data_IF_982373092860
#
_entry.id   IF_982373092860
#
_cell.length_a   1.000
_cell.length_b   1.000
_cell.length_c   1.000
_cell.angle_alpha   90.00
_cell.angle_beta   90.00
_cell.angle_gamma   90.00
#
_symmetry.space_group_name_H-M   'P 1'
#
loop_
_entity.id
_entity.type
_entity.pdbx_description
1 polymer ?
#
# COMPACT_ATOMS: atom_id res chain seq x y z
N UNK A 1 37.55 -38.06 -58.76
CA UNK A 1 38.76 -37.82 -59.06
C UNK A 1 39.70 -36.70 -58.49
N UNK A 2 39.99 -36.93 -57.23
CA UNK A 2 41.36 -36.97 -57.15
C UNK A 2 42.59 -35.85 -57.70
N UNK A 3 42.54 -34.66 -56.57
CA UNK A 3 44.11 -35.01 -56.08
C UNK A 3 45.29 -33.66 -57.12
N UNK A 4 45.46 -32.67 -56.17
CA UNK A 4 46.27 -32.62 -54.98
C UNK A 4 47.29 -31.78 -55.21
N UNK A 5 48.09 -31.02 -54.37
CA UNK A 5 49.46 -30.87 -54.12
C UNK A 5 49.50 -28.90 -54.28
N UNK A 6 49.87 -27.97 -53.66
CA UNK A 6 50.68 -28.11 -52.40
C UNK A 6 51.37 -27.24 -51.72
N UNK A 7 50.90 -26.81 -50.79
CA UNK A 7 52.61 -25.51 -49.96
C UNK A 7 52.48 -25.65 -48.63
N UNK A 8 52.92 -26.47 -48.04
CA UNK A 8 54.31 -26.17 -47.38
C UNK A 8 54.54 -25.20 -46.08
N UNK A 9 54.66 -25.85 -45.02
CA UNK A 9 55.05 -25.56 -44.11
C UNK A 9 54.98 -24.37 -43.48
N UNK A 10 55.08 -24.31 -41.98
CA UNK A 10 55.74 -23.65 -40.62
C UNK A 10 54.93 -24.02 -40.23
N UNK A 11 55.68 -24.71 -38.58
CA UNK A 11 54.89 -24.98 -37.23
C UNK A 11 55.24 -23.60 -36.68
N UNK A 12 54.64 -23.69 -35.07
CA UNK A 12 55.22 -23.27 -34.05
C UNK A 12 55.09 -21.32 -33.59
N UNK A 13 54.02 -20.74 -33.15
CA UNK A 13 54.18 -20.95 -31.68
C UNK A 13 53.13 -20.77 -31.13
N UNK A 14 53.11 -20.73 -29.78
CA UNK A 14 51.76 -20.49 -29.04
C UNK A 14 51.23 -19.16 -28.45
N UNK A 15 50.44 -18.86 -29.05
CA UNK A 15 49.52 -17.51 -28.31
C UNK A 15 48.90 -17.63 -27.25
N UNK A 16 50.09 -16.78 -26.11
CA UNK A 16 49.67 -16.35 -24.87
C UNK A 16 48.21 -16.08 -24.61
N UNK A 17 47.43 -16.47 -24.24
CA UNK A 17 45.44 -16.07 -23.74
C UNK A 17 45.90 -14.71 -23.23
N UNK A 18 45.38 -13.74 -24.01
CA UNK A 18 45.11 -12.21 -23.45
C UNK A 18 45.19 -11.55 -22.57
N UNK A 19 45.67 -10.86 -21.79
CA UNK A 19 45.10 -10.60 -20.50
C UNK A 19 44.06 -10.30 -20.26
N UNK A 20 43.07 -9.90 -20.61
CA UNK A 20 41.54 -9.78 -20.50
C UNK A 20 40.87 -11.86 -20.48
N UNK A 21 41.38 -12.23 -21.21
CA UNK A 21 41.08 -13.76 -21.35
C UNK A 21 41.78 -14.38 -19.60
N UNK A 22 42.68 -14.38 -19.79
CA UNK A 22 43.84 -14.29 -18.23
C UNK A 22 42.68 -14.26 -17.38
N UNK A 23 42.22 -12.90 -17.08
CA UNK A 23 41.01 -11.69 -16.17
C UNK A 23 40.22 -12.66 -16.07
N UNK A 24 39.61 -13.37 -17.72
CA UNK A 24 38.24 -13.54 -17.64
C UNK A 24 38.20 -15.43 -16.56
N UNK A 25 38.98 -15.77 -17.21
CA UNK A 25 39.67 -17.23 -16.35
C UNK A 25 40.19 -16.65 -15.02
N UNK A 26 40.46 -15.86 -14.50
CA UNK A 26 40.68 -16.03 -13.13
C UNK A 26 39.61 -15.15 -12.46
N UNK A 27 38.43 -14.72 -13.31
CA UNK A 27 37.02 -14.41 -12.50
C UNK A 27 35.97 -15.64 -12.45
N UNK A 28 36.21 -16.54 -13.52
CA UNK A 28 35.75 -17.74 -13.16
C UNK A 28 36.52 -18.90 -12.42
N UNK A 29 37.97 -18.94 -12.33
CA UNK A 29 38.15 -19.58 -11.09
C UNK A 29 37.91 -19.20 -10.10
N UNK A 30 37.48 -17.72 -10.27
CA UNK A 30 37.51 -16.97 -8.29
C UNK A 30 36.09 -17.77 -7.42
N UNK A 31 35.19 -17.41 -8.98
CA UNK A 31 33.98 -17.87 -8.69
C UNK A 31 33.42 -19.42 -8.65
N UNK A 32 34.43 -20.54 -8.55
CA UNK A 32 34.45 -21.94 -8.24
C UNK A 32 34.49 -22.39 -7.36
N UNK A 33 35.28 -21.26 -6.22
CA UNK A 33 35.31 -21.35 -4.85
C UNK A 33 33.96 -21.54 -4.18
N UNK A 34 33.86 -22.88 -3.44
CA UNK A 34 32.90 -23.92 -2.55
C UNK A 34 32.11 -22.52 -2.19
N UNK A 35 30.54 -21.82 -2.85
CA UNK A 35 29.92 -20.61 -2.31
C UNK A 35 29.62 -20.76 -0.97
N UNK A 36 30.66 -19.55 0.13
CA UNK A 36 30.64 -19.72 1.10
C UNK A 36 29.08 -19.18 1.29
N UNK A 37 28.49 -18.78 2.45
CA UNK A 37 27.27 -18.17 2.42
C UNK A 37 27.57 -16.77 2.50
N UNK A 38 28.31 -16.44 3.35
CA UNK A 38 29.14 -14.69 2.85
C UNK A 38 29.46 -14.42 1.36
N UNK A 39 29.71 -14.92 0.39
CA UNK A 39 29.55 -14.56 -0.75
C UNK A 39 28.31 -14.37 -1.14
N UNK A 40 27.66 -15.46 -1.06
CA UNK A 40 26.02 -15.18 -1.28
C UNK A 40 25.29 -14.29 -0.39
N UNK A 41 25.39 -13.97 0.55
CA UNK A 41 24.75 -12.77 1.43
C UNK A 41 25.12 -11.67 0.65
N UNK A 42 26.36 -11.23 0.26
CA UNK A 42 26.94 -10.42 -0.32
C UNK A 42 26.62 -10.13 -1.83
N UNK A 43 26.36 -11.08 -2.17
CA UNK A 43 25.53 -10.96 -3.93
C UNK A 43 23.94 -10.41 -3.96
N UNK A 44 23.54 -11.25 -2.57
CA UNK A 44 22.28 -10.49 -2.39
C UNK A 44 21.90 -9.11 -1.96
N UNK A 45 22.74 -8.93 -1.47
CA UNK A 45 23.34 -7.67 -0.57
C UNK A 45 23.12 -6.31 -1.53
N UNK A 46 23.72 -6.54 -2.91
CA UNK A 46 24.22 -6.03 -3.77
C UNK A 46 23.04 -5.97 -4.95
N UNK A 47 23.13 -7.25 -5.17
CA UNK A 47 21.81 -7.89 -6.64
C UNK A 47 20.48 -7.06 -6.20
N UNK A 48 19.95 -7.71 -4.54
CA UNK A 48 18.81 -7.45 -4.78
C UNK A 48 18.18 -5.78 -3.41
N UNK A 49 19.07 -6.10 -2.39
CA UNK A 49 18.82 -5.16 -1.24
C UNK A 49 18.72 -3.74 -1.53
N UNK A 50 20.18 -3.26 -2.23
CA UNK A 50 20.13 -2.01 -2.83
C UNK A 50 19.44 -1.48 -3.53
N UNK A 51 19.14 -1.90 -5.17
CA UNK A 51 18.49 -1.30 -6.06
C UNK A 51 16.65 -1.41 -5.56
N UNK A 52 16.52 -1.98 -4.00
CA UNK A 52 15.07 -2.73 -3.97
C UNK A 52 15.26 -1.13 -2.96
N UNK A 53 15.70 -0.89 -2.50
CA UNK A 53 15.74 0.43 -1.16
C UNK A 53 15.92 1.53 -1.71
N UNK A 54 16.71 1.81 -3.25
CA UNK A 54 16.28 3.12 -3.83
C UNK A 54 15.35 3.20 -4.65
N UNK A 55 14.69 2.64 -4.96
CA UNK A 55 13.29 2.30 -6.06
C UNK A 55 12.27 2.64 -4.55
N UNK A 56 12.17 2.02 -3.70
CA UNK A 56 11.12 1.95 -2.54
C UNK A 56 11.51 3.79 -1.95
N UNK A 57 12.67 3.92 -1.89
CA UNK A 57 12.87 5.24 -1.29
C UNK A 57 12.55 6.28 -1.87
N UNK A 58 12.49 6.29 -3.16
CA UNK A 58 11.93 7.05 -4.02
C UNK A 58 10.92 7.46 -4.41
N UNK A 59 10.11 6.20 -4.38
CA UNK A 59 8.62 5.89 -4.76
C UNK A 59 7.81 6.64 -2.94
N UNK A 60 8.28 5.81 -2.02
CA UNK A 60 7.65 6.10 -0.59
C UNK A 60 8.44 8.03 -0.66
N UNK A 61 9.16 8.29 -0.48
CA UNK A 61 9.27 9.76 -0.27
C UNK A 61 8.20 10.98 -0.88
N UNK A 62 7.40 10.30 -2.25
CA UNK A 62 6.76 11.07 -2.79
C UNK A 62 5.22 10.93 -1.95
N UNK A 63 5.09 9.96 -1.38
CA UNK A 63 3.50 9.72 -0.35
C UNK A 63 3.89 9.90 0.72
N UNK A 64 5.27 10.14 1.28
CA UNK A 64 5.37 9.97 3.02
C UNK A 64 5.62 12.17 3.07
N UNK A 65 6.13 12.66 2.12
CA UNK A 65 6.26 14.00 2.24
C UNK A 65 5.07 14.57 2.23
N UNK A 66 3.84 14.77 1.70
CA UNK A 66 2.88 15.19 1.35
C UNK A 66 2.11 15.66 2.65
N UNK A 67 2.38 13.78 3.36
CA UNK A 67 1.66 13.79 4.30
C UNK A 67 2.08 14.26 6.03
N UNK A 68 3.25 14.84 6.01
CA UNK A 68 4.09 15.28 6.75
C UNK A 68 4.17 16.62 6.43
N UNK A 69 3.87 17.11 5.14
CA UNK A 69 4.17 18.35 5.00
C UNK A 69 2.50 19.05 5.36
N UNK A 70 1.32 18.17 5.44
CA UNK A 70 -0.09 18.64 5.57
C UNK A 70 -0.15 18.92 6.92
N UNK A 71 1.22 17.84 7.82
CA UNK A 71 0.89 17.63 9.26
C UNK A 71 1.34 18.99 9.89
N UNK A 72 2.42 19.57 9.09
CA UNK A 72 3.27 20.77 9.68
C UNK A 72 2.49 21.84 9.43
N UNK A 73 1.77 22.08 8.31
CA UNK A 73 0.83 22.57 8.05
C UNK A 73 -0.75 22.96 9.28
N UNK A 74 -0.76 21.62 9.40
CA UNK A 74 -2.33 22.19 10.40
C UNK A 74 -1.39 22.37 11.92
N UNK A 75 -0.01 22.10 12.46
CA UNK A 75 0.47 22.60 13.52
C UNK A 75 0.81 23.90 13.74
N UNK A 76 1.41 24.29 12.30
CA UNK A 76 1.79 25.74 12.47
C UNK A 76 0.09 26.64 12.29
N UNK A 77 -0.82 26.01 11.74
CA UNK A 77 -1.78 26.78 11.51
C UNK A 77 -2.42 27.34 12.81
N UNK A 78 -2.84 28.78 13.48
CA UNK A 78 -2.85 28.94 14.47
C UNK A 78 -4.61 29.17 14.53
N UNK A 79 -4.90 29.62 13.54
CA UNK A 79 -6.67 29.81 12.93
C UNK A 79 -7.28 28.46 12.54
N UNK A 80 -7.00 27.32 12.76
CA UNK A 80 -7.46 26.37 11.95
C UNK A 80 -8.73 25.77 12.67
N UNK A 81 -9.15 25.76 13.57
CA UNK A 81 -10.42 25.70 14.64
C UNK A 81 -11.55 26.99 13.48
N UNK A 82 -10.85 28.38 12.92
CA UNK A 82 -11.53 29.04 12.29
C UNK A 82 -12.01 28.58 10.98
N UNK A 83 -10.99 28.30 10.17
CA UNK A 83 -11.31 28.29 9.06
C UNK A 83 -10.72 26.09 8.64
N UNK A 84 -11.71 26.20 9.50
CA UNK A 84 -11.85 25.00 8.97
C UNK A 84 -12.27 24.20 7.44
N UNK A 85 -12.83 24.97 7.00
CA UNK A 85 -12.86 24.55 4.84
C UNK A 85 -11.40 24.46 4.29
N UNK A 86 -10.49 25.49 5.11
CA UNK A 86 -9.02 25.44 4.36
C UNK A 86 -8.31 23.99 4.82
N UNK A 87 -8.20 23.85 5.90
CA UNK A 87 -7.58 22.54 5.64
C UNK A 87 -8.26 21.34 5.83
N UNK A 88 -9.50 21.23 4.96
CA UNK A 88 -10.30 20.19 4.18
C UNK A 88 -9.98 20.43 2.85
N UNK A 89 -9.64 21.86 2.27
CA UNK A 89 -9.28 21.88 1.27
C UNK A 89 -7.93 21.88 0.74
N UNK A 90 -6.76 21.79 1.91
CA UNK A 90 -5.27 21.38 1.70
C UNK A 90 -5.41 19.56 1.41
N UNK A 91 -6.16 19.03 2.58
CA UNK A 91 -6.21 17.55 2.69
C UNK A 91 -6.63 16.94 1.97
N UNK A 92 -7.76 17.16 0.88
CA UNK A 92 -7.82 17.03 -0.27
C UNK A 92 -7.26 17.54 -1.67
N UNK A 93 -6.68 18.17 -1.69
CA UNK A 93 -5.54 18.94 -2.79
C UNK A 93 -4.72 18.12 -2.88
N UNK A 94 -3.66 18.38 -1.57
CA UNK A 94 -2.87 17.13 -1.13
C UNK A 94 -2.60 15.95 -1.34
N UNK A 95 -3.96 14.93 -1.16
CA UNK A 95 -4.57 13.96 -1.61
C UNK A 95 -4.29 13.55 -3.15
N UNK A 96 -5.40 14.72 -3.53
CA UNK A 96 -5.19 14.45 -5.02
C UNK A 96 -3.99 14.89 -5.99
N UNK A 97 -2.87 15.70 -5.68
CA UNK A 97 -1.68 15.65 -5.95
C UNK A 97 -0.95 14.77 -5.87
N UNK A 98 -0.59 13.90 -4.86
CA UNK A 98 -0.02 12.52 -4.91
C UNK A 98 -1.06 11.70 -5.69
N UNK A 99 -2.05 11.37 -5.67
CA UNK A 99 -2.85 10.65 -6.70
C UNK A 99 -2.18 11.11 -8.23
N UNK A 100 -2.60 12.15 -8.36
CA UNK A 100 -2.15 12.60 -9.95
C UNK A 100 -0.65 12.22 -9.98
N UNK A 101 0.68 12.57 -8.86
CA UNK A 101 2.10 12.26 -9.62
C UNK A 101 2.11 10.56 -9.46
N UNK A 102 1.18 10.03 -8.76
CA UNK A 102 1.28 8.45 -9.27
C UNK A 102 0.39 7.75 -10.30
N UNK A 103 -0.64 8.60 -10.73
CA UNK A 103 -1.93 7.76 -11.61
C UNK A 103 -2.35 8.91 -12.69
N UNK A 104 -1.41 9.71 -13.35
CA UNK A 104 -1.56 10.66 -13.65
C UNK A 104 -3.57 11.49 -14.29
N UNK A 105 -3.73 10.87 -15.64
CA UNK A 105 -4.82 11.37 -16.03
C UNK A 105 -6.20 10.76 -15.61
N UNK A 106 -5.74 9.25 -14.75
CA UNK A 106 -6.86 8.20 -14.48
C UNK A 106 -7.74 8.79 -13.31
N UNK A 107 -6.87 9.22 -12.55
CA UNK A 107 -7.63 10.29 -11.23
C UNK A 107 -9.10 10.64 -11.71
N UNK A 108 -9.17 11.00 -12.79
CA UNK A 108 -10.62 11.66 -12.77
C UNK A 108 -11.79 10.44 -12.57
N UNK A 109 -11.58 8.98 -12.34
CA UNK A 109 -12.39 8.18 -12.52
C UNK A 109 -12.78 8.13 -10.48
N UNK A 110 -11.83 8.35 -9.62
CA UNK A 110 -11.90 8.88 -8.10
C UNK A 110 -12.29 10.03 -8.31
N UNK A 111 -12.56 11.11 -8.55
CA UNK A 111 -12.72 12.20 -8.99
C UNK A 111 -14.83 12.31 -9.20
N UNK A 112 -15.04 11.37 -10.17
CA UNK A 112 -16.36 11.46 -10.22
C UNK A 112 -17.00 10.55 -9.28
N UNK A 113 -16.62 9.27 -8.55
CA UNK A 113 -17.29 8.48 -7.79
C UNK A 113 -17.14 9.54 -6.17
N UNK A 114 -16.38 10.41 -6.47
CA UNK A 114 -16.46 11.17 -4.81
C UNK A 114 -17.65 12.17 -5.25
N UNK A 115 -17.73 12.48 -6.39
CA UNK A 115 -18.90 13.30 -6.65
C UNK A 115 -20.23 12.85 -7.03
N UNK A 116 -20.33 11.81 -7.33
CA UNK A 116 -21.68 10.81 -6.85
C UNK A 116 -21.89 10.94 -5.87
N UNK A 117 -20.72 10.64 -4.97
CA UNK A 117 -21.30 9.95 -3.89
C UNK A 117 -21.71 11.38 -2.96
N UNK A 118 -21.32 13.01 -3.36
CA UNK A 118 -21.57 13.88 -2.94
C UNK A 118 -22.91 14.19 -2.97
N UNK A 119 -22.96 14.33 -4.02
CA UNK A 119 -24.79 14.37 -4.76
C UNK A 119 -25.58 13.16 -4.24
N UNK A 120 -25.12 11.97 -4.30
CA UNK A 120 -26.23 10.97 -2.88
C UNK A 120 -26.43 12.12 -1.80
N UNK A 121 -25.37 12.17 -1.07
CA UNK A 121 -25.23 12.36 0.41
C UNK A 121 -26.30 13.60 0.16
N UNK A 122 -26.30 14.58 -0.56
CA UNK A 122 -26.67 16.01 -0.16
C UNK A 122 -28.27 15.70 -0.73
N UNK A 123 -28.74 15.13 -1.94
CA UNK A 123 -30.04 15.25 -2.10
C UNK A 123 -30.45 14.12 -1.97
N UNK A 124 -30.58 13.21 -1.40
CA UNK A 124 -30.97 12.03 -0.56
C UNK A 124 -31.49 12.04 0.59
N UNK A 125 -32.81 11.63 1.24
CA UNK A 125 -33.02 12.17 2.48
C UNK A 125 -32.89 10.71 3.20
N UNK A 126 -32.87 9.43 2.83
CA UNK A 126 -32.85 8.21 3.35
C UNK A 126 -32.28 7.44 2.48
N UNK A 127 -32.44 6.08 3.00
CA UNK A 127 -31.61 5.21 2.57
C UNK A 127 -30.48 5.64 1.84
N UNK A 128 -29.45 6.29 2.14
CA UNK A 128 -28.33 6.70 1.01
C UNK A 128 -27.09 5.83 1.36
N UNK A 129 -27.37 5.11 2.62
CA UNK A 129 -26.07 3.96 2.46
C UNK A 129 -26.12 2.64 1.41
N UNK A 130 -27.85 2.38 1.22
CA UNK A 130 -28.16 1.49 0.54
C UNK A 130 -27.65 1.91 -0.66
N UNK A 131 -28.48 3.44 -1.09
CA UNK A 131 -28.30 3.72 -2.61
C UNK A 131 -26.92 4.14 -3.16
N UNK A 132 -25.60 4.53 -1.82
CA UNK A 132 -24.56 4.60 -2.12
C UNK A 132 -23.46 3.03 -2.51
N UNK A 133 -23.88 1.95 -1.62
CA UNK A 133 -23.53 0.62 -2.12
C UNK A 133 -23.85 -0.06 -3.35
N UNK A 134 -24.84 0.40 -3.82
CA UNK A 134 -25.48 0.12 -4.95
C UNK A 134 -24.70 0.93 -6.42
N UNK A 135 -24.54 2.29 -6.20
CA UNK A 135 -23.93 2.97 -6.99
C UNK A 135 -22.47 2.87 -7.26
N UNK A 136 -21.67 2.68 -6.30
CA UNK A 136 -20.61 2.47 -5.68
C UNK A 136 -20.18 1.17 -6.83
N UNK A 137 -20.93 -0.27 -6.10
CA UNK A 137 -20.56 -1.50 -6.50
C UNK A 137 -21.16 -1.35 -8.30
N UNK A 138 -22.21 -0.69 -8.84
CA UNK A 138 -22.26 -0.67 -10.30
C UNK A 138 -21.21 -0.12 -11.05
N UNK A 139 -20.51 0.88 -10.06
CA UNK A 139 -19.00 1.89 -10.79
C UNK A 139 -17.78 0.90 -10.28
N UNK A 140 -18.03 0.30 -10.04
CA UNK A 140 -16.40 -0.79 -9.66
C UNK A 140 -16.84 -1.41 -10.87
N UNK A 141 -18.10 -2.07 -10.94
CA UNK A 141 -18.30 -3.27 -12.49
C UNK A 141 -18.12 -2.47 -13.34
N UNK A 142 -18.77 -1.27 -13.77
CA UNK A 142 -18.55 -0.30 -15.41
C UNK A 142 -17.08 -0.42 -15.08
N UNK A 143 -16.18 0.15 -14.53
CA UNK A 143 -14.49 0.27 -14.72
C UNK A 143 -14.26 -0.91 -15.13
N UNK A 144 -15.09 -1.99 -14.52
CA UNK A 144 -13.84 -3.68 -15.04
C UNK A 144 -14.30 -4.42 -16.54
N UNK A 145 -15.31 -3.78 -16.81
CA UNK A 145 -16.21 -3.95 -18.05
C UNK A 145 -15.98 -3.05 -18.75
N UNK A 146 -14.42 -2.46 -19.34
CA UNK A 146 -13.95 -1.65 -20.51
C UNK A 146 -14.11 -0.71 -20.47
N UNK A 147 -14.01 0.46 -19.28
CA UNK A 147 -13.80 2.09 -19.52
C UNK A 147 -12.74 2.43 -19.32
N UNK A 148 -11.89 1.56 -19.05
CA UNK A 148 -9.90 1.81 -18.38
C UNK A 148 -9.82 1.05 -19.11
N UNK A 149 -8.19 1.09 -19.92
CA UNK A 149 -7.54 0.19 -20.13
C UNK A 149 -7.37 -0.67 -19.31
N UNK A 150 -7.13 -2.25 -19.63
CA UNK A 150 -7.13 -2.91 -18.84
C UNK A 150 -6.10 -2.98 -17.26
N UNK A 151 -4.85 -2.86 -17.82
CA UNK A 151 -3.27 -2.30 -17.15
C UNK A 151 -3.79 -1.05 -16.51
N UNK A 152 -4.32 -0.38 -16.69
CA UNK A 152 -4.04 0.79 -16.07
C UNK A 152 -5.40 0.66 -14.77
N UNK A 153 -6.19 -0.03 -14.85
CA UNK A 153 -7.54 -0.24 -13.83
C UNK A 153 -6.98 -1.08 -13.18
N UNK A 154 -5.98 -2.23 -13.12
CA UNK A 154 -5.60 -2.71 -12.27
C UNK A 154 -5.09 -2.40 -11.02
N UNK A 155 -4.51 -0.95 -11.18
CA UNK A 155 -2.81 -0.26 -10.04
C UNK A 155 -4.44 0.91 -9.41
N UNK A 156 -5.47 1.13 -9.93
CA UNK A 156 -6.13 1.98 -9.57
C UNK A 156 -7.18 1.36 -8.50
N UNK A 157 -7.52 -0.22 -9.18
CA UNK A 157 -8.71 -0.70 -8.03
C UNK A 157 -8.63 -0.49 -6.60
N UNK A 158 -7.69 -1.01 -6.18
CA UNK A 158 -7.86 -1.02 -4.77
C UNK A 158 -7.95 0.43 -3.33
N UNK A 159 -7.37 1.38 -4.80
CA UNK A 159 -7.54 2.95 -4.46
C UNK A 159 -9.09 2.98 -4.29
N UNK A 160 -9.86 2.66 -5.56
CA UNK A 160 -11.73 3.09 -5.74
C UNK A 160 -12.41 1.95 -4.32
N UNK A 161 -11.78 0.45 -4.48
CA UNK A 161 -12.39 0.46 -3.69
C UNK A 161 -12.54 0.60 -2.10
N UNK A 162 -11.34 1.22 -1.69
CA UNK A 162 -11.18 2.00 -0.49
C UNK A 162 -12.21 3.56 -0.37
N UNK A 163 -12.60 4.25 -1.34
CA UNK A 163 -12.92 5.26 -1.82
C UNK A 163 -14.65 4.93 -1.47
N UNK A 164 -14.74 3.74 -2.22
CA UNK A 164 -16.17 3.28 -2.08
C UNK A 164 -16.61 3.30 -0.84
N UNK A 165 -15.62 2.26 -0.04
CA UNK A 165 -15.92 1.64 1.43
C UNK A 165 -16.25 3.20 2.19
N UNK A 166 -15.09 4.24 2.16
CA UNK A 166 -15.22 5.12 2.61
C UNK A 166 -16.61 6.32 2.61
N UNK A 167 -17.34 6.57 0.99
CA UNK A 167 -18.37 6.55 0.76
C UNK A 167 -19.72 6.06 1.69
N UNK A 168 -19.76 4.42 1.35
CA UNK A 168 -20.80 3.95 1.73
C UNK A 168 -20.39 4.18 3.51
N UNK A 169 -19.78 4.05 4.44
CA UNK A 169 -19.81 4.54 5.76
C UNK A 169 -19.72 5.57 5.84
N UNK A 170 -19.84 6.63 5.32
CA UNK A 170 -20.28 7.75 5.30
C UNK A 170 -21.47 8.22 4.85
N UNK A 171 -22.23 7.39 4.29
CA UNK A 171 -23.70 7.75 4.00
C UNK A 171 -24.78 6.80 5.27
N UNK A 172 -23.81 5.53 5.50
CA UNK A 172 -24.31 5.43 6.64
C UNK A 172 -24.14 5.85 8.22
N UNK A 173 -23.48 6.55 7.99
CA UNK A 173 -23.28 7.66 9.58
C UNK A 173 -23.99 8.65 9.47
N UNK A 174 -24.53 8.92 8.57
CA UNK A 174 -25.16 10.03 8.07
C UNK A 174 -27.02 9.42 8.21
N UNK A 175 -27.12 8.61 7.67
CA UNK A 175 -28.53 7.61 8.24
C UNK A 175 -28.88 7.27 9.23
N UNK A 176 -27.71 6.76 10.41
CA UNK A 176 -27.54 6.72 11.83
C UNK A 176 -27.45 8.00 12.65
N UNK A 177 -27.60 9.00 12.00
CA UNK A 177 -27.42 10.80 12.27
C UNK A 177 -25.90 10.15 13.68
N UNK A 178 -24.64 9.73 13.42
CA UNK A 178 -23.46 9.64 13.89
C UNK A 178 -22.77 11.13 13.37
N UNK A 179 -23.23 11.11 12.31
CA UNK A 179 -22.69 12.71 11.18
C UNK A 179 -23.96 13.41 11.08
N UNK A 180 -23.59 14.29 11.25
CA UNK A 180 -25.07 15.69 10.82
C UNK A 180 -24.66 16.49 9.76
N UNK A 181 -25.77 16.80 8.80
CA UNK A 181 -25.88 17.23 7.47
C UNK A 181 -26.39 19.00 7.98
N UNK A 182 -25.38 20.16 7.18
CA UNK A 182 -24.86 19.90 6.02
C UNK A 182 -23.57 19.74 6.28
N UNK A 183 -22.89 18.28 5.42
CA UNK A 183 -21.66 18.70 5.01
C UNK A 183 -21.45 19.14 3.79
N UNK A 184 -20.40 20.27 4.14
CA UNK A 184 -19.92 21.22 2.89
C UNK A 184 -19.24 20.03 1.98
N UNK A 185 -18.94 20.50 0.84
CA UNK A 185 -18.32 19.75 -0.84
C UNK A 185 -16.94 19.66 -0.24
N UNK A 186 -16.45 20.85 0.51
CA UNK A 186 -15.17 20.59 0.53
C UNK A 186 -14.96 19.62 2.26
N UNK A 187 -15.25 19.54 2.51
CA UNK A 187 -15.01 18.04 4.18
C UNK A 187 -15.61 17.07 3.16
N UNK A 188 -16.75 16.82 2.23
CA UNK A 188 -16.59 15.64 1.41
C UNK A 188 -15.50 14.89 0.82
N UNK A 189 -15.08 16.00 -0.13
CA UNK A 189 -13.60 16.05 -1.08
C UNK A 189 -12.55 15.79 -0.33
N UNK A 190 -12.17 16.67 0.80
CA UNK A 190 -10.86 16.73 1.97
C UNK A 190 -10.87 15.02 2.80
N UNK A 191 -12.51 14.44 3.15
CA UNK A 191 -12.60 13.47 3.87
C UNK A 191 -12.06 12.21 2.85
N UNK A 192 -12.46 11.98 1.19
CA UNK A 192 -12.84 11.39 0.08
C UNK A 192 -10.98 11.21 -0.57
N UNK A 193 -10.51 12.45 -0.84
CA UNK A 193 -9.20 12.44 -1.04
C UNK A 193 -7.86 12.97 -0.03
N UNK A 194 -7.85 12.18 1.00
CA UNK A 194 -7.96 12.63 2.39
C UNK A 194 -5.87 12.36 2.11
N UNK A 195 -5.06 12.75 1.78
CA UNK A 195 -3.25 12.26 2.05
C UNK A 195 -2.96 11.27 2.57
N UNK A 196 -3.24 11.15 4.48
CA UNK A 196 -3.24 9.97 4.60
C UNK A 196 -3.53 8.71 4.10
N UNK A 197 -4.78 8.62 3.44
CA UNK A 197 -5.44 7.67 2.56
C UNK A 197 -5.46 7.52 1.58
N UNK A 198 -4.80 8.27 0.66
CA UNK A 198 -5.58 8.07 -0.92
C UNK A 198 -4.69 6.93 -1.38
N UNK A 199 -3.47 6.69 -1.42
CA UNK A 199 -2.83 5.74 -2.09
C UNK A 199 -2.81 4.56 -1.71
N UNK A 200 -2.16 4.33 -0.38
CA UNK A 200 -1.92 2.65 0.47
C UNK A 200 -2.92 2.71 1.96
N UNK A 201 -3.75 4.14 1.84
CA UNK A 201 -4.58 4.31 3.04
C UNK A 201 -5.25 2.94 3.47
N UNK A 202 -5.27 2.65 4.83
CA UNK A 202 -6.65 1.96 5.28
C UNK A 202 -7.99 2.18 5.38
N UNK A 203 -9.09 1.86 5.30
CA UNK A 203 -10.15 2.40 5.81
C UNK A 203 -10.46 3.02 6.85
N UNK A 204 -10.61 4.66 7.11
CA UNK A 204 -11.17 5.79 8.13
C UNK A 204 -12.23 5.98 8.05
N UNK A 205 -13.29 6.24 9.33
CA UNK A 205 -14.27 6.80 9.52
C UNK A 205 -14.18 8.20 9.45
N UNK A 206 -15.68 9.18 9.15
CA UNK A 206 -15.37 10.40 9.01
C UNK A 206 -15.03 10.94 9.87
N UNK A 207 -15.49 10.66 11.09
CA UNK A 207 -14.86 11.09 12.53
C UNK A 207 -13.23 11.22 12.94
N UNK A 208 -13.09 10.15 12.50
CA UNK A 208 -11.50 9.67 12.78
C UNK A 208 -10.63 10.76 11.75
N UNK A 209 -11.16 10.88 10.61
CA UNK A 209 -10.56 12.41 9.89
C UNK A 209 -11.08 13.21 10.23
N UNK A 210 -12.14 13.72 11.00
CA UNK A 210 -12.13 15.14 11.44
C UNK A 210 -11.13 15.16 12.45
N UNK A 211 -10.87 14.26 13.40
CA UNK A 211 -9.72 14.34 14.91
C UNK A 211 -8.94 14.33 13.94
N UNK A 212 -8.19 13.45 12.64
CA UNK A 212 -6.77 14.28 12.16
C UNK A 212 -7.08 15.46 11.89
N UNK A 213 -7.71 15.88 11.05
CA UNK A 213 -7.92 17.41 11.20
C UNK A 213 -7.98 18.50 11.73
N UNK A 214 -8.52 18.40 13.06
CA UNK A 214 -8.66 19.08 14.07
C UNK A 214 -7.18 18.97 15.15
N UNK A 215 -6.96 17.88 15.35
CA UNK A 215 -5.87 17.78 16.21
C UNK A 215 -4.31 18.73 16.04
N UNK A 216 -3.47 18.86 16.70
CA UNK A 216 -2.95 19.61 16.69
C UNK A 216 -1.27 19.38 17.07
N UNK A 217 -1.43 18.15 17.75
CA UNK A 217 -0.64 17.51 18.79
C UNK A 217 0.32 16.42 18.28
N UNK A 218 1.56 17.14 18.25
CA UNK A 218 3.28 15.93 17.77
C UNK A 218 3.94 16.16 18.83
N UNK A 219 3.99 14.69 18.93
CA UNK A 219 4.90 14.05 20.23
C UNK A 219 5.47 13.13 19.84
N UNK A 220 7.07 12.89 20.84
CA UNK A 220 8.01 11.55 20.62
C UNK A 220 7.18 10.36 20.31
N UNK A 221 6.11 10.22 20.93
CA UNK A 221 5.55 9.13 20.36
C UNK A 221 5.55 9.41 19.08
N UNK A 222 4.72 10.09 18.57
CA UNK A 222 4.87 10.01 17.03
C UNK A 222 5.13 9.80 15.87
N UNK A 223 6.79 10.45 15.96
CA UNK A 223 7.39 9.69 15.28
C UNK A 223 8.35 8.40 15.33
N UNK A 224 8.06 8.14 16.78
CA UNK A 224 8.53 6.70 16.97
C UNK A 224 7.40 6.11 16.08
N UNK A 225 6.33 6.01 16.29
CA UNK A 225 5.27 4.92 15.65
C UNK A 225 5.45 5.03 14.49
N UNK A 226 5.80 5.89 13.62
CA UNK A 226 6.14 6.09 12.22
C UNK A 226 7.15 5.39 11.83
N UNK A 227 8.27 5.47 12.61
CA UNK A 227 9.77 4.74 12.16
C UNK A 227 9.51 3.62 12.92
N UNK A 228 8.92 2.72 13.37
CA UNK A 228 8.75 1.78 14.09
C UNK A 228 7.72 0.95 12.67
N UNK A 229 6.75 1.37 12.00
CA UNK A 229 5.91 0.92 11.48
C UNK A 229 6.67 0.83 10.26
N UNK A 230 7.64 2.35 9.60
CA UNK A 230 8.53 2.18 8.20
C UNK A 230 9.42 1.38 8.17
N UNK A 231 10.02 0.75 9.68
CA UNK A 231 10.98 -0.37 9.79
C UNK A 231 10.62 -1.71 9.81
N UNK A 232 9.56 -1.91 10.43
CA UNK A 232 9.02 -3.29 9.83
C UNK A 232 8.49 -3.41 8.61
N UNK A 233 7.89 -2.50 8.11
CA UNK A 233 7.56 -2.68 6.85
C UNK A 233 8.63 -2.59 5.63
N UNK A 234 9.66 -2.43 5.73
CA UNK A 234 11.09 -2.45 4.99
C UNK A 234 11.27 -3.84 5.13
N UNK A 235 11.55 -4.33 6.74
CA UNK A 235 12.12 -5.51 6.99
C UNK A 235 11.17 -6.48 6.08
N UNK A 236 9.85 -6.71 6.32
CA UNK A 236 8.99 -7.27 5.68
C UNK A 236 9.15 -7.28 4.10
N UNK A 237 9.23 -5.76 3.58
CA UNK A 237 9.47 -6.08 1.93
C UNK A 237 11.08 -6.80 1.58
N UNK A 238 12.26 -6.44 2.54
CA UNK A 238 13.56 -7.46 2.26
C UNK A 238 12.97 -8.69 2.25
N UNK A 239 12.41 -9.21 3.16
CA UNK A 239 12.20 -10.81 3.68
C UNK A 239 11.35 -10.84 2.09
N UNK A 240 10.19 -10.50 2.09
CA UNK A 240 9.30 -10.89 0.62
C UNK A 240 9.83 -11.01 -0.55
N UNK A 241 11.04 -9.87 -1.29
CA UNK A 241 11.52 -10.04 -2.34
C UNK A 241 12.73 -10.66 -2.40
N UNK A 242 13.95 -10.13 -1.64
CA UNK A 242 15.26 -10.64 -1.52
C UNK A 242 15.46 -12.15 -0.70
N UNK A 243 14.99 -12.29 0.36
CA UNK A 243 15.11 -13.92 1.60
C UNK A 243 14.04 -14.84 0.64
N UNK A 244 12.90 -14.72 -0.03
CA UNK A 244 12.21 -15.72 -0.29
C UNK A 244 12.27 -15.69 -1.53
N UNK A 245 13.64 -15.25 -2.91
CA UNK A 245 13.26 -15.36 -3.82
C UNK A 245 15.07 -16.00 -3.57
N UNK A 246 15.68 -15.84 -2.76
CA UNK A 246 17.15 -16.39 -2.84
C UNK A 246 17.21 -17.67 -2.38
N UNK A 247 16.04 -17.74 -1.10
CA UNK A 247 16.26 -19.39 -0.97
C UNK A 247 15.19 -20.45 -1.74
N UNK A 248 14.53 -19.78 -2.66
CA UNK A 248 13.76 -20.60 -3.85
C UNK A 248 14.79 -21.21 -4.48
N UNK A 249 15.70 -20.25 -5.18
CA UNK A 249 16.82 -20.61 -5.81
C UNK A 249 17.83 -21.83 -5.07
N UNK A 250 17.81 -21.52 -3.62
CA UNK A 250 18.87 -22.66 -3.06
C UNK A 250 18.26 -23.57 -2.56
N UNK A 251 16.46 -24.31 -2.81
CA UNK A 251 15.87 -25.19 -2.63
C UNK A 251 15.79 -26.55 -3.00
N UNK A 252 16.79 -26.93 -3.90
CA UNK A 252 17.02 -27.86 -4.48
C UNK A 252 15.62 -28.80 -5.24
N UNK A 253 14.88 -27.82 -5.72
CA UNK A 253 13.25 -28.50 -6.37
C UNK A 253 12.51 -28.88 -5.44
N UNK A 254 12.74 -29.07 -4.17
CA UNK A 254 11.87 -29.57 -2.88
C UNK A 254 10.06 -28.61 -3.31
N UNK A 255 9.77 -29.20 -3.53
CA UNK A 255 7.93 -28.42 -3.87
C UNK A 255 7.14 -27.44 -2.76
N UNK A 256 7.38 -28.52 -1.37
CA UNK A 256 7.61 -28.04 -0.14
C UNK A 256 7.54 -26.77 -0.27
N UNK A 257 8.98 -26.76 0.23
CA UNK A 257 10.06 -25.61 0.36
C UNK A 257 9.63 -24.49 -0.24
N UNK A 258 9.27 -24.96 -2.00
CA UNK A 258 9.51 -23.72 -2.89
C UNK A 258 7.79 -22.92 -2.68
N UNK A 259 6.57 -23.87 -2.71
CA UNK A 259 5.00 -23.64 -1.81
C UNK A 259 5.27 -22.77 -0.66
N UNK A 260 5.89 -23.10 0.34
CA UNK A 260 6.06 -21.87 1.73
C UNK A 260 6.78 -20.93 1.34
N UNK A 261 7.72 -21.00 0.81
CA UNK A 261 8.30 -19.59 0.30
C UNK A 261 7.29 -18.68 -0.53
N UNK A 262 6.75 -19.22 -1.72
CA UNK A 262 5.91 -18.16 -2.26
C UNK A 262 4.40 -17.83 -1.27
N UNK A 263 4.33 -18.79 -0.48
CA UNK A 263 3.19 -18.28 0.68
C UNK A 263 3.97 -17.16 1.57
N UNK A 264 5.20 -17.74 1.73
CA UNK A 264 6.06 -16.16 2.75
C UNK A 264 6.26 -15.04 2.13
N UNK A 265 6.53 -15.41 1.02
CA UNK A 265 6.42 -13.92 0.24
C UNK A 265 5.59 -12.95 -0.34
N UNK A 266 4.34 -13.64 -0.66
CA UNK A 266 2.79 -13.07 -0.38
C UNK A 266 2.76 -12.28 0.71
N UNK A 267 2.27 -13.05 1.46
CA UNK A 267 2.30 -12.47 3.22
C UNK A 267 3.23 -11.59 3.40
N UNK A 268 4.02 -11.60 3.41
CA UNK A 268 5.39 -10.64 4.07
C UNK A 268 4.94 -9.30 2.94
N UNK A 269 4.61 -9.26 1.53
CA UNK A 269 4.67 -8.25 0.64
C UNK A 269 3.09 -7.59 1.28
N UNK A 270 2.09 -7.97 1.72
CA UNK A 270 1.00 -7.70 2.24
C UNK A 270 0.98 -7.49 3.70
N UNK A 271 1.90 -7.16 4.25
CA UNK A 271 2.36 -6.75 5.49
C UNK A 271 3.14 -5.52 5.40
N UNK A 272 4.04 -5.51 4.56
CA UNK A 272 4.78 -4.24 3.67
C UNK A 272 3.82 -3.14 3.32
N UNK A 273 2.68 -3.67 2.70
CA UNK A 273 1.76 -2.65 1.74
C UNK A 273 1.27 -1.80 3.54
N UNK A 274 0.23 -3.07 4.65
CA UNK A 274 -0.52 -2.75 5.01
C UNK A 274 0.21 -1.73 6.54
N UNK A 275 1.66 -1.89 6.94
CA UNK A 275 2.26 -0.86 7.50
C UNK A 275 3.29 0.41 7.38
N UNK A 276 3.16 0.45 5.32
CA UNK A 276 3.06 1.46 4.98
C UNK A 276 1.80 2.21 5.43
N UNK A 277 0.80 1.83 4.69
CA UNK A 277 -0.51 2.32 5.37
C UNK A 277 -0.81 2.92 6.53
N UNK A 278 -0.36 2.42 7.75
CA UNK A 278 -0.62 2.91 9.04
C UNK A 278 0.91 3.60 8.92
N UNK A 279 1.73 3.59 8.98
CA UNK A 279 2.82 5.04 8.49
C UNK A 279 2.69 6.01 7.78
N UNK A 280 1.46 6.00 6.69
CA UNK A 280 1.48 7.25 6.06
C UNK A 280 -0.11 8.23 6.88
N UNK A 281 -0.87 7.08 7.49
CA UNK A 281 -2.21 7.70 8.28
C UNK A 281 -1.69 8.42 9.62
N UNK A 282 -0.74 7.69 10.24
CA UNK A 282 0.28 8.03 11.16
C UNK A 282 1.04 9.45 10.96
N UNK A 283 1.66 9.45 9.91
CA UNK A 283 2.02 11.14 9.59
C UNK A 283 1.30 12.06 9.01
N UNK A 284 -0.09 11.28 9.00
CA UNK A 284 -1.54 12.43 8.10
C UNK A 284 -2.05 13.23 9.33
N UNK A 285 -1.88 12.16 10.53
CA UNK A 285 -2.28 12.88 12.08
C UNK A 285 -2.55 11.70 13.11
N UNK A 286 -3.40 10.54 12.46
CA UNK A 286 -3.83 9.52 12.58
C UNK A 286 -3.72 9.39 14.29
N UNK A 287 -4.81 9.06 15.10
CA UNK A 287 -4.44 8.42 16.54
C UNK A 287 -5.85 7.47 16.92
N UNK A 288 -5.49 6.71 17.79
CA UNK A 288 -6.71 6.27 18.66
C UNK A 288 -7.49 7.13 19.70
N UNK A 289 -8.58 7.10 20.29
CA UNK A 289 -8.94 7.74 21.11
C UNK A 289 -8.28 7.24 22.46
N UNK A 290 -7.70 8.04 23.00
CA UNK A 290 -7.24 7.18 24.53
C UNK A 290 -8.15 7.30 25.34
N UNK A 291 -7.66 5.01 26.36
CA UNK A 291 -8.70 4.50 26.83
C UNK A 291 -8.38 5.92 27.88
N UNK A 292 -10.00 5.81 28.72
CA UNK A 292 -10.52 6.64 30.08
C UNK A 292 -8.96 6.72 30.95
N UNK A 293 -8.23 6.12 30.86
CA UNK A 293 -7.49 6.23 32.02
C UNK A 293 -5.79 6.74 31.76
N UNK A 294 -5.94 6.71 31.00
CA UNK A 294 -4.24 7.10 29.90
C UNK A 294 -4.86 8.93 29.14
N UNK A 295 -3.87 9.57 30.02
CA UNK A 295 -4.15 11.12 29.19
C UNK A 295 -3.16 10.94 27.71
N UNK A 296 -2.73 10.07 27.64
CA UNK A 296 -1.58 10.04 26.59
C UNK A 296 -2.23 9.59 25.49
N UNK A 297 -1.88 10.12 24.19
CA UNK A 297 -2.43 10.01 23.10
C UNK A 297 -1.69 8.25 22.63
N UNK A 298 -2.41 7.38 21.91
CA UNK A 298 -2.47 6.32 21.57
C UNK A 298 -2.03 6.63 20.50
N UNK A 299 -0.82 6.69 19.69
CA UNK A 299 -0.42 6.60 18.20
C UNK A 299 -0.10 5.33 17.72
N UNK A 300 -1.68 5.06 17.35
CA UNK A 300 -1.37 2.99 16.88
C UNK A 300 -2.30 3.10 15.61
N UNK A 301 -1.91 2.81 14.61
CA UNK A 301 -3.42 2.45 13.70
C UNK A 301 -3.23 1.26 13.17
N UNK A 302 -3.32 0.19 14.12
CA UNK A 302 -3.31 -0.93 13.48
C UNK A 302 -4.01 -1.48 12.54
N UNK A 303 -2.96 -1.63 11.16
CA UNK A 303 -4.00 -1.81 9.85
C UNK A 303 -3.87 -3.64 9.94
N UNK A 304 -2.38 -4.23 9.85
CA UNK A 304 -2.11 -5.82 10.48
C UNK A 304 -1.98 -5.99 11.82
N UNK A 305 -1.75 -7.09 12.09
CA UNK A 305 -1.27 -7.72 13.19
C UNK A 305 -0.63 -9.09 12.70
N UNK A 306 0.88 -9.37 12.18
CA UNK A 306 1.88 -10.08 11.90
C UNK A 306 1.76 -11.47 12.64
N UNK A 307 2.02 -10.89 14.23
CA UNK A 307 2.20 -11.87 15.27
C UNK A 307 0.77 -12.64 14.94
N UNK A 308 -0.30 -12.34 15.36
CA UNK A 308 -1.89 -13.11 15.32
C UNK A 308 -2.13 -14.20 13.96
N UNK A 309 -1.39 -14.03 12.91
CA UNK A 309 -1.82 -14.20 11.49
C UNK A 309 -0.33 -15.69 11.43
N UNK A 310 0.67 -15.29 11.92
CA UNK A 310 1.77 -16.42 12.02
C UNK A 310 1.84 -17.12 12.94
N UNK A 311 0.69 -16.86 13.61
CA UNK A 311 0.96 -17.87 15.27
C UNK A 311 -0.69 -17.57 15.72
N UNK A 312 -1.74 -17.86 14.41
CA UNK A 312 -3.44 -18.19 14.95
C UNK A 312 -3.72 -19.39 15.61
N UNK A 313 -4.45 -18.41 16.75
CA UNK A 313 -5.32 -19.58 17.40
C UNK A 313 -6.79 -20.67 17.20
N UNK A 314 -7.05 -19.11 15.87
CA UNK A 314 -8.55 -19.92 15.04
C UNK A 314 -7.84 -19.41 13.39
N UNK A 315 -8.86 -19.94 12.62
CA UNK A 315 -9.10 -19.31 11.39
C UNK A 315 -9.70 -17.95 11.42
N UNK A 316 -10.50 -17.88 12.02
CA UNK A 316 -11.19 -16.38 12.28
C UNK A 316 -10.36 -15.46 12.60
N UNK A 317 -9.53 -15.61 13.71
CA UNK A 317 -8.48 -14.84 14.20
C UNK A 317 -7.40 -14.42 12.66
N UNK A 318 -7.17 -14.80 11.82
CA UNK A 318 -6.24 -15.03 10.80
C UNK A 318 -7.19 -13.39 9.74
N UNK A 319 -8.25 -14.38 9.54
CA UNK A 319 -9.19 -12.93 8.58
C UNK A 319 -9.53 -11.55 9.37
N UNK A 320 -9.65 -11.83 10.66
CA UNK A 320 -9.86 -10.69 10.92
C UNK A 320 -8.18 -9.46 11.09
N UNK A 321 -7.28 -10.34 11.13
CA UNK A 321 -6.05 -9.74 11.67
C UNK A 321 -5.18 -9.27 10.12
N UNK A 322 -6.11 -9.90 9.17
CA UNK A 322 -5.28 -9.94 7.69
C UNK A 322 -5.55 -8.21 7.27
N UNK A 323 -6.92 -7.93 7.74
CA UNK A 323 -7.26 -6.41 7.19
C UNK A 323 -7.88 -5.90 7.85
N UNK A 324 -7.98 -5.48 9.16
CA UNK A 324 -8.46 -4.70 9.95
C UNK A 324 -9.80 -3.85 9.93
N UNK A 325 -8.78 -2.96 9.09
CA UNK A 325 -10.06 -1.78 8.56
C UNK A 325 -11.06 -2.05 7.71
N UNK A 326 -10.98 -3.15 6.76
CA UNK A 326 -12.27 -3.83 6.06
C UNK A 326 -13.36 -4.41 7.23
N UNK A 327 -12.57 -5.42 8.16
CA UNK A 327 -13.17 -6.47 9.01
C UNK A 327 -14.36 -5.03 9.97
N UNK A 328 -13.71 -4.24 10.41
CA UNK A 328 -14.50 -2.81 11.17
C UNK A 328 -15.54 -2.39 10.24
N UNK A 329 -15.13 -1.90 9.27
CA UNK A 329 -16.48 -1.64 7.74
C UNK A 329 -17.30 -2.20 7.67
N UNK A 330 -17.41 -3.93 7.89
CA UNK A 330 -18.38 -4.77 7.87
C UNK A 330 -19.29 -4.57 8.73
N UNK A 331 -18.03 -4.45 9.90
CA UNK A 331 -19.40 -4.86 11.37
C UNK A 331 -19.71 -3.31 11.43
N UNK A 332 -19.69 -2.15 10.82
CA UNK A 332 -20.28 -0.90 11.07
C UNK A 332 -21.62 -0.72 9.80
N UNK A 333 -21.13 -1.55 8.63
CA UNK A 333 -22.16 -1.54 7.61
C UNK A 333 -22.95 -2.72 7.47
N UNK A 334 -23.07 -3.39 8.54
CA UNK A 334 -23.49 -4.99 8.60
C UNK A 334 -25.25 -4.84 8.05
N UNK A 335 -25.55 -4.01 7.66
CA UNK A 335 -27.38 -4.01 7.17
C UNK A 335 -27.16 -3.72 5.76
N UNK A 336 -26.39 -3.15 5.24
CA UNK A 336 -26.25 -2.41 3.82
C UNK A 336 -25.35 -3.30 3.06
N UNK A 337 -24.20 -4.13 3.01
CA UNK A 337 -23.71 -4.72 2.47
C UNK A 337 -23.41 -6.40 2.14
N UNK A 338 -24.99 -6.98 2.31
CA UNK A 338 -24.68 -8.46 2.34
C UNK A 338 -24.59 -8.26 0.56
N UNK A 339 -24.96 -7.15 -0.44
CA UNK A 339 -23.95 -7.69 -1.69
C UNK A 339 -22.60 -7.24 -1.70
N UNK A 340 -22.25 -6.04 -1.01
CA UNK A 340 -21.44 -6.21 -1.72
C UNK A 340 -19.68 -6.99 -1.20
N UNK A 341 -19.80 -8.41 0.27
CA UNK A 341 -19.27 -8.88 0.10
C UNK A 341 -19.12 -9.96 -0.94
N UNK A 342 -20.15 -10.27 -1.52
CA UNK A 342 -20.07 -10.90 -2.94
C UNK A 342 -19.14 -10.54 -4.01
N UNK A 343 -19.27 -9.15 -4.15
CA UNK A 343 -18.25 -8.56 -5.18
C UNK A 343 -16.51 -8.48 -4.48
N UNK A 344 -16.73 -8.24 -3.56
CA UNK A 344 -14.81 -7.95 -2.69
C UNK A 344 -14.35 -9.70 -2.80
N UNK A 345 -14.94 -10.66 -2.13
CA UNK A 345 -14.83 -11.46 -2.40
C UNK A 345 -13.89 -12.06 -3.73
N UNK A 346 -15.02 -12.23 -4.50
CA UNK A 346 -14.60 -12.25 -5.55
C UNK A 346 -13.55 -11.78 -6.66
N UNK A 347 -13.39 -10.47 -5.96
CA UNK A 347 -12.84 -9.25 -6.36
C UNK A 347 -10.87 -9.68 -5.65
N UNK A 348 -11.10 -10.07 -4.49
CA UNK A 348 -9.68 -10.51 -3.89
C UNK A 348 -9.21 -11.80 -4.63
N UNK A 349 -10.23 -12.84 -4.69
CA UNK A 349 -9.95 -13.86 -5.40
C UNK A 349 -9.45 -13.71 -6.28
N UNK A 350 -9.10 -12.77 -7.40
CA UNK A 350 -8.50 -12.28 -8.48
C UNK A 350 -7.46 -11.83 -8.68
N UNK A 351 -7.31 -11.33 -7.39
CA UNK A 351 -5.75 -10.77 -7.49
C UNK A 351 -5.23 -11.44 -6.74
N UNK A 352 -5.13 -12.52 -6.25
CA UNK A 352 -4.90 -13.77 -5.77
C UNK A 352 -4.81 -15.18 -6.90
#
# INVERSE_FOLDING_TARGET
MEDGNVDLYLSKDSEYPGSNELINLMLDSTLSSPQTWFSYITQQYYECMIPLLSQILFNHYLNFYPCILFRLLVFCNPFHQQYTFINHAFAGLAGTLVLWLQFESQIVVLLVETWIGYVIIRFFDRHRGIIMALVSVCYLMLCEFEIIYLESWQRLRGIEMVLAMKLIALAVDVDSKEVHLPISPMQCFGYCNFVGTAIFGPFMTYNDYQRCIFNRRIDLRWSYAICKSLILGFICLIISTCVSSGLREHSNNNKWIIAWLSALSFRFSHYFVCLTSEATSLASGYFNEPHEDNESLDWQHEVVKPSRIELPRSLVEVVIYWNMPIHWMLKKCKITLQFFFAYFESSIVRIL
#
